data_IF_075900050226
#
_entry.id   IF_075900050226
#
_cell.length_a   1.000
_cell.length_b   1.000
_cell.length_c   1.000
_cell.angle_alpha   90.00
_cell.angle_beta   90.00
_cell.angle_gamma   90.00
#
_symmetry.space_group_name_H-M   'P 1'
#
loop_
_entity.id
_entity.type
_entity.pdbx_description
1 polymer ?
#
# COMPACT_ATOMS: atom_id res chain seq x y z
N UNK A 1 9.13 -15.98 6.60
CA UNK A 1 7.97 -16.00 6.52
C UNK A 1 6.93 -14.60 7.19
N UNK A 2 6.26 -14.78 5.96
CA UNK A 2 5.85 -12.78 6.03
C UNK A 2 4.65 -12.93 6.11
N UNK A 3 4.25 -13.04 7.91
CA UNK A 3 3.32 -12.70 8.75
C UNK A 3 1.90 -11.21 8.19
N UNK A 4 0.94 -11.60 7.87
CA UNK A 4 -0.14 -10.07 8.51
C UNK A 4 0.57 -9.29 9.11
N UNK A 5 0.72 -9.71 10.32
CA UNK A 5 1.42 -9.22 11.23
C UNK A 5 2.46 -8.39 11.05
N UNK A 6 3.78 -8.81 10.43
CA UNK A 6 4.56 -8.71 10.56
C UNK A 6 4.80 -7.44 8.78
N UNK A 7 4.26 -7.89 8.31
CA UNK A 7 3.80 -6.60 7.20
C UNK A 7 3.89 -5.36 7.58
N UNK A 8 4.44 -4.31 6.79
CA UNK A 8 4.09 -2.66 7.87
C UNK A 8 3.04 -2.18 6.21
N UNK A 9 1.72 -2.59 6.32
CA UNK A 9 1.10 -1.42 5.40
C UNK A 9 1.02 0.21 5.72
N UNK A 10 1.50 0.81 4.67
CA UNK A 10 1.43 2.23 4.42
C UNK A 10 0.09 2.81 3.56
N UNK A 11 -0.23 3.88 3.97
CA UNK A 11 -1.35 3.95 3.82
C UNK A 11 -1.36 5.64 3.32
N UNK A 12 -1.37 6.29 1.95
CA UNK A 12 -1.00 7.67 1.46
C UNK A 12 -2.29 7.85 0.76
N UNK A 13 -2.37 9.76 0.46
CA UNK A 13 -3.51 10.08 -0.87
C UNK A 13 -4.17 11.30 -0.15
N UNK A 14 -4.74 11.82 -1.25
CA UNK A 14 -5.08 13.07 -0.58
C UNK A 14 -5.82 13.24 0.32
N UNK A 15 -5.88 14.92 1.40
CA UNK A 15 -7.23 14.93 1.93
C UNK A 15 -8.19 13.99 1.78
N UNK A 16 -9.25 13.91 2.79
CA UNK A 16 -10.77 13.46 2.35
C UNK A 16 -10.59 12.07 1.43
N UNK A 17 -9.48 11.41 0.93
CA UNK A 17 -9.54 9.86 0.52
C UNK A 17 -10.12 8.95 1.81
N UNK A 18 -10.27 8.91 2.87
CA UNK A 18 -10.37 7.88 3.94
C UNK A 18 -9.02 6.89 4.25
N UNK A 19 -8.00 7.58 4.29
CA UNK A 19 -6.83 6.80 4.65
C UNK A 19 -6.75 6.53 6.23
N UNK A 20 -7.24 7.35 6.95
CA UNK A 20 -7.45 7.17 8.54
C UNK A 20 -8.78 5.85 8.91
N UNK A 21 -9.92 6.24 7.98
CA UNK A 21 -10.60 5.16 7.85
C UNK A 21 -10.44 3.69 7.80
N UNK A 22 -9.73 3.78 6.76
CA UNK A 22 -8.61 2.34 6.14
C UNK A 22 -7.75 1.78 6.71
N UNK A 23 -7.05 2.84 7.64
CA UNK A 23 -6.06 2.15 8.65
C UNK A 23 -6.81 1.87 10.15
N UNK A 24 -7.78 2.15 10.53
CA UNK A 24 -8.49 1.91 11.99
C UNK A 24 -9.40 0.61 11.39
N UNK A 25 -9.78 0.74 10.19
CA UNK A 25 -10.19 -1.08 9.45
C UNK A 25 -9.60 -1.93 9.55
N UNK A 26 -7.83 -1.67 8.79
CA UNK A 26 -7.48 -2.53 8.52
C UNK A 26 -6.94 -3.30 10.06
N UNK A 27 -6.53 -2.46 11.11
CA UNK A 27 -6.04 -2.18 12.35
C UNK A 27 -6.72 -3.25 13.29
N UNK A 28 -8.10 -3.10 13.18
CA UNK A 28 -9.02 -3.76 13.58
C UNK A 28 -9.42 -5.18 12.93
N UNK A 29 -8.87 -5.50 11.75
CA UNK A 29 -8.59 -7.00 11.00
C UNK A 29 -7.34 -7.71 11.51
N UNK A 30 -6.22 -6.74 12.61
CA UNK A 30 -5.18 -7.49 12.70
C UNK A 30 -3.72 -7.02 12.02
N UNK A 31 -4.12 -6.40 11.17
CA UNK A 31 -2.80 -5.92 10.35
C UNK A 31 -2.33 -4.35 10.38
N UNK A 32 -1.03 -4.36 10.93
CA UNK A 32 0.07 -3.60 11.20
C UNK A 32 -0.36 -2.41 9.85
N UNK A 33 -0.97 -1.43 9.48
CA UNK A 33 -1.28 -0.41 9.17
C UNK A 33 -0.74 1.00 9.78
N UNK A 34 -0.60 1.83 9.06
CA UNK A 34 0.25 3.25 9.18
C UNK A 34 -0.57 3.99 8.28
N UNK A 35 -0.69 5.33 8.59
CA UNK A 35 -1.47 6.49 8.19
C UNK A 35 -0.31 7.75 7.32
N UNK A 36 0.30 7.66 6.22
CA UNK A 36 1.13 8.45 5.95
C UNK A 36 0.49 9.62 5.68
N UNK A 37 0.29 10.95 6.30
CA UNK A 37 0.21 12.16 5.70
C UNK A 37 1.03 13.11 4.97
N UNK A 38 1.50 12.37 3.45
CA UNK A 38 2.57 12.80 2.73
C UNK A 38 1.92 13.88 2.18
N UNK A 39 0.81 14.16 2.21
CA UNK A 39 -0.32 15.47 1.05
C UNK A 39 -0.22 16.46 2.15
N UNK A 40 0.75 16.60 3.39
CA UNK A 40 1.04 17.70 3.68
C UNK A 40 2.31 17.93 3.85
N UNK A 41 3.00 16.98 3.43
CA UNK A 41 4.93 17.25 3.24
C UNK A 41 4.95 18.29 2.15
N UNK A 42 6.05 18.56 2.55
CA UNK A 42 7.26 19.15 1.15
C UNK A 42 7.78 18.11 0.84
N UNK A 43 7.87 17.20 1.05
CA UNK A 43 8.77 16.11 0.40
C UNK A 43 7.66 14.44 -0.53
N UNK A 44 8.08 14.73 -1.86
CA UNK A 44 7.78 13.89 -2.58
C UNK A 44 7.91 12.47 -2.31
N UNK A 45 9.28 12.03 -1.04
CA UNK A 45 9.89 10.75 -0.79
C UNK A 45 9.18 10.68 0.68
N UNK A 46 8.16 11.51 1.04
CA UNK A 46 8.03 10.85 2.51
C UNK A 46 8.04 9.59 2.96
N UNK A 47 7.10 8.87 2.20
CA UNK A 47 6.66 7.45 2.44
C UNK A 47 7.99 6.44 2.59
N UNK A 48 9.07 6.75 2.02
CA UNK A 48 10.07 6.10 2.01
C UNK A 48 10.68 5.75 2.87
N UNK A 49 10.53 7.08 4.15
CA UNK A 49 11.15 6.73 5.39
C UNK A 49 10.38 6.03 6.33
N UNK A 50 9.21 5.74 5.73
CA UNK A 50 8.16 5.08 6.37
C UNK A 50 8.90 3.55 6.47
N UNK A 51 9.11 3.09 5.20
CA UNK A 51 9.57 1.62 5.15
C UNK A 51 8.37 0.87 4.87
N UNK A 52 7.08 0.90 4.10
CA UNK A 52 6.43 0.15 4.04
C UNK A 52 6.54 -0.92 3.30
N UNK A 53 6.29 -2.21 3.37
CA UNK A 53 6.42 -3.75 2.39
C UNK A 53 5.18 -3.71 1.67
N UNK A 54 4.10 -2.93 2.19
CA UNK A 54 2.84 -2.73 1.12
C UNK A 54 2.65 -0.93 1.42
N UNK A 55 2.52 -0.38 0.10
CA UNK A 55 1.97 0.37 -0.02
C UNK A 55 0.58 1.01 -0.64
N UNK A 56 -0.35 1.59 -0.02
CA UNK A 56 -1.51 1.93 -0.66
C UNK A 56 -1.83 3.14 -0.95
N UNK A 57 -2.50 3.50 -2.25
CA UNK A 57 -2.96 4.93 -2.37
C UNK A 57 -4.22 4.99 -2.52
N UNK A 58 -5.06 6.13 -1.63
CA UNK A 58 -6.38 6.48 -2.37
C UNK A 58 -6.57 8.05 -2.65
N UNK A 59 -7.13 8.07 -3.55
CA UNK A 59 -7.47 9.17 -3.74
C UNK A 59 -9.51 9.34 -3.86
N UNK A 60 -10.01 10.51 -4.33
CA UNK A 60 -10.91 11.31 -4.36
C UNK A 60 -10.93 12.53 -4.93
N UNK A 61 -11.81 13.00 -5.55
CA UNK A 61 -12.07 13.84 -6.39
C UNK A 61 -12.59 15.36 -5.37
N UNK A 62 -12.52 16.44 -5.89
CA UNK A 62 -12.99 17.50 -5.02
C UNK A 62 -14.37 17.24 -4.74
N UNK A 63 -15.58 17.19 -5.94
CA UNK A 63 -16.75 16.85 -5.49
C UNK A 63 -16.84 15.93 -4.43
N UNK A 64 -16.07 14.84 -4.29
CA UNK A 64 -16.77 13.89 -3.27
C UNK A 64 -16.56 14.51 -1.91
N UNK A 65 -15.20 14.82 -1.77
CA UNK A 65 -14.30 15.49 -0.82
C UNK A 65 -15.25 16.52 -0.32
N UNK A 66 -15.80 17.09 -0.95
CA UNK A 66 -16.79 18.18 -0.60
C UNK A 66 -17.94 17.79 0.12
N UNK A 67 -18.47 16.57 0.06
CA UNK A 67 -19.80 15.77 -0.04
C UNK A 67 -19.18 15.24 1.32
N UNK A 68 -18.00 14.84 2.17
CA UNK A 68 -17.42 13.88 2.68
C UNK A 68 -16.97 14.83 4.14
N UNK A 69 -16.59 16.08 3.78
CA UNK A 69 -16.38 17.02 4.64
C UNK A 69 -16.08 18.53 4.26
N UNK A 70 -16.69 19.80 4.83
CA UNK A 70 -16.72 20.46 4.13
C UNK A 70 -15.74 21.28 4.14
N UNK A 71 -14.94 21.73 2.98
CA UNK A 71 -13.58 21.85 2.95
C UNK A 71 -13.67 23.46 2.03
N UNK A 72 -12.61 23.97 2.65
CA UNK A 72 -12.36 25.48 2.29
C UNK A 72 -11.73 25.57 1.10
N UNK A 73 -10.93 24.59 0.89
CA UNK A 73 -9.92 24.58 -0.77
C UNK A 73 -10.28 24.11 -1.80
N UNK A 74 -9.60 24.81 -3.19
CA UNK A 74 -10.24 24.43 -3.95
C UNK A 74 -9.39 23.40 -5.12
N UNK A 75 -9.75 22.83 -6.26
CA UNK A 75 -8.90 22.20 -7.00
C UNK A 75 -7.36 22.42 -7.10
N UNK A 76 -6.86 23.50 -7.02
CA UNK A 76 -5.50 23.68 -7.16
C UNK A 76 -4.81 23.03 -6.43
N UNK A 77 -5.58 23.07 -4.73
CA UNK A 77 -5.15 22.52 -3.49
C UNK A 77 -4.79 20.95 -3.52
N UNK A 78 -6.12 20.36 -4.32
CA UNK A 78 -6.24 19.42 -4.70
C UNK A 78 -4.82 18.52 -5.79
N UNK A 79 -4.99 19.56 -6.92
CA UNK A 79 -3.82 19.37 -7.93
C UNK A 79 -1.72 19.13 -7.25
N UNK A 80 -1.96 20.48 -6.20
CA UNK A 80 -1.11 20.05 -5.52
C UNK A 80 -0.60 18.98 -3.97
N UNK A 81 -1.76 18.27 -3.95
CA UNK A 81 -1.69 17.04 -3.45
C UNK A 81 -1.24 15.93 -4.19
N UNK A 82 -1.39 16.02 -5.66
CA UNK A 82 -1.67 14.88 -6.42
C UNK A 82 0.00 14.84 -6.63
N UNK A 83 0.04 15.98 -7.07
CA UNK A 83 1.68 17.02 -7.23
C UNK A 83 2.64 16.05 -6.09
N UNK A 84 2.60 16.40 -5.27
CA UNK A 84 3.50 15.67 -3.46
C UNK A 84 3.04 14.15 -4.00
N UNK A 85 2.16 13.56 -4.34
CA UNK A 85 1.91 11.94 -3.98
C UNK A 85 2.36 11.22 -5.18
N UNK A 86 2.68 12.17 -6.71
CA UNK A 86 2.77 11.16 -7.79
C UNK A 86 3.94 9.82 -8.00
N UNK A 87 4.81 10.39 -6.93
CA UNK A 87 5.76 9.25 -6.71
C UNK A 87 5.15 8.17 -5.79
N UNK A 88 4.67 8.42 -4.78
CA UNK A 88 4.33 7.57 -3.90
C UNK A 88 2.62 6.28 -4.43
N UNK A 89 2.00 7.40 -5.50
CA UNK A 89 1.16 6.89 -6.10
C UNK A 89 1.98 5.83 -7.49
N UNK A 90 3.08 5.78 -8.15
CA UNK A 90 3.62 5.26 -8.91
C UNK A 90 4.51 4.11 -8.16
N UNK A 91 4.65 4.00 -6.68
CA UNK A 91 5.54 3.19 -6.53
C UNK A 91 4.13 1.92 -5.62
N UNK A 92 2.87 2.32 -5.57
CA UNK A 92 1.40 1.74 -4.88
C UNK A 92 1.19 0.65 -5.24
N UNK A 93 1.31 -0.66 -3.94
CA UNK A 93 1.16 -1.63 -4.53
C UNK A 93 -0.66 -1.95 -4.85
N UNK A 94 -1.29 -1.12 -4.27
CA UNK A 94 -2.81 -0.74 -4.53
C UNK A 94 -2.75 0.53 -4.66
N UNK A 95 -3.45 0.92 -5.71
CA UNK A 95 -4.61 2.63 -6.01
C UNK A 95 -5.57 2.15 -5.97
N UNK A 96 -6.32 2.78 -5.16
CA UNK A 96 -8.24 3.00 -5.47
C UNK A 96 -8.76 4.65 -5.64
N UNK A 97 -9.10 4.73 -6.82
CA UNK A 97 -10.33 5.45 -6.80
C UNK A 97 -11.68 5.38 -5.91
N UNK A 98 -11.55 6.36 -4.53
CA UNK A 98 -12.54 5.92 -3.22
C UNK A 98 -13.84 6.78 -3.67
N UNK A 99 -13.78 7.47 -4.64
CA UNK A 99 -15.28 7.77 -5.31
C UNK A 99 -16.46 7.17 -5.21
N UNK A 100 -16.37 6.10 -5.90
CA UNK A 100 -17.53 5.24 -5.89
C UNK A 100 -17.75 4.12 -4.65
N UNK A 101 -16.67 4.15 -3.79
CA UNK A 101 -16.64 3.15 -2.90
C UNK A 101 -17.15 3.63 -1.67
N UNK A 102 -17.41 2.85 -0.88
CA UNK A 102 -17.86 2.33 0.56
C UNK A 102 -16.31 2.73 1.75
N UNK A 103 -16.67 2.64 2.68
CA UNK A 103 -15.19 2.62 3.53
C UNK A 103 -15.23 1.32 3.87
N UNK A 104 -16.31 0.02 3.70
CA UNK A 104 -16.00 -1.17 3.74
C UNK A 104 -15.19 -1.73 2.46
N UNK A 105 -15.96 -1.70 1.48
CA UNK A 105 -15.13 -1.62 -0.62
C UNK A 105 -13.48 -1.51 -0.40
N UNK A 106 -13.09 -0.57 0.12
CA UNK A 106 -12.12 0.31 0.10
C UNK A 106 -11.15 -0.95 1.19
N UNK A 107 -11.54 -1.40 2.40
CA UNK A 107 -11.08 -2.12 3.41
C UNK A 107 -10.85 -3.19 2.63
N UNK A 108 -12.43 -4.06 2.24
CA UNK A 108 -12.81 -5.48 1.62
C UNK A 108 -11.24 -5.69 0.04
N UNK A 109 -11.11 -4.51 -0.44
CA UNK A 109 -9.78 -4.60 -2.04
C UNK A 109 -8.52 -4.40 -1.23
N UNK A 110 -8.63 -3.71 -0.41
CA UNK A 110 -7.24 -3.64 0.40
C UNK A 110 -6.65 -5.01 1.41
N UNK A 111 -7.45 -5.59 1.71
CA UNK A 111 -7.38 -7.32 1.99
C UNK A 111 -7.05 -8.02 1.52
N UNK A 112 -7.80 -8.12 -0.10
CA UNK A 112 -8.13 -9.04 -0.83
C UNK A 112 -6.30 -8.60 -1.40
N UNK A 113 -5.73 -7.45 -1.41
CA UNK A 113 -5.04 -7.05 -2.39
C UNK A 113 -3.49 -7.32 -1.41
N UNK A 114 -3.91 -7.36 0.21
CA UNK A 114 -2.54 -7.96 1.12
C UNK A 114 -2.51 -9.17 0.69
N UNK A 115 -3.88 -9.58 0.94
CA UNK A 115 -3.59 -11.47 0.61
C UNK A 115 -2.91 -11.94 -0.42
N UNK A 116 -3.14 -11.24 -1.28
CA UNK A 116 -2.46 -11.86 -2.92
C UNK A 116 -0.81 -11.42 -3.37
N UNK A 117 -0.83 -10.01 -2.23
CA UNK A 117 0.61 -9.74 -2.08
C UNK A 117 1.67 -10.99 -1.25
N UNK A 118 1.02 -11.60 0.07
CA UNK A 118 1.37 -12.42 0.77
C UNK A 118 1.81 -13.66 0.15
N UNK A 119 0.43 -14.11 -0.69
CA UNK A 119 0.77 -15.43 -1.43
C UNK A 119 1.85 -15.53 -2.76
N UNK A 120 2.15 -13.95 -3.37
CA UNK A 120 3.01 -14.32 -4.22
C UNK A 120 4.33 -14.37 -4.01
N UNK A 121 4.50 -13.59 -2.75
CA UNK A 121 6.04 -13.48 -1.97
C UNK A 121 6.66 -14.54 -1.32
N UNK A 122 5.80 -15.97 -0.82
CA UNK A 122 5.48 -17.22 -0.29
C UNK A 122 6.00 -17.82 -1.92
N UNK A 123 5.29 -17.56 -2.90
CA UNK A 123 5.06 -18.76 -3.85
C UNK A 123 6.95 -18.39 -4.56
N UNK A 124 7.29 -17.36 -4.94
CA UNK A 124 8.69 -16.77 -5.01
C UNK A 124 9.72 -17.32 -4.11
N UNK A 125 9.76 -17.33 -2.98
CA UNK A 125 10.68 -17.83 -1.75
C UNK A 125 10.94 -19.29 -1.79
N UNK A 126 9.76 -20.22 -2.40
CA UNK A 126 10.03 -21.79 -2.42
C UNK A 126 10.48 -22.00 -3.73
N UNK A 127 10.12 -21.15 -4.94
CA UNK A 127 10.87 -21.41 -6.31
C UNK A 127 12.59 -21.41 -6.15
N UNK A 128 12.98 -20.35 -5.38
CA UNK A 128 14.61 -19.82 -5.33
C UNK A 128 15.34 -21.56 -4.42
N UNK A 129 14.42 -21.51 -3.19
CA UNK A 129 15.26 -22.57 -2.43
C UNK A 129 14.89 -24.37 -3.34
N UNK A 130 14.19 -24.17 -4.43
CA UNK A 130 14.47 -25.23 -5.40
C UNK A 130 15.49 -25.59 -6.38
N UNK A 131 15.83 -23.91 -6.72
CA UNK A 131 16.95 -24.02 -7.52
C UNK A 131 18.07 -24.19 -7.03
N UNK A 132 18.39 -24.08 -5.68
CA UNK A 132 19.76 -24.10 -5.11
C UNK A 132 20.17 -25.56 -4.69
N UNK A 133 18.84 -27.01 -5.08
CA UNK A 133 19.54 -28.23 -4.74
C UNK A 133 19.84 -29.23 -5.64
N UNK A 134 20.16 -28.85 -7.10
CA UNK A 134 20.16 -29.15 -7.70
C UNK A 134 22.19 -28.81 -8.50
N UNK A 135 22.73 -28.78 -7.59
CA UNK A 135 24.04 -28.23 -7.80
C UNK A 135 25.11 -29.18 -6.74
N UNK A 136 24.91 -30.26 -6.46
CA UNK A 136 25.60 -31.21 -5.66
C UNK A 136 25.64 -32.87 -6.40
N UNK A 137 26.11 -32.79 -7.73
CA UNK A 137 26.81 -34.12 -7.94
C UNK A 137 27.96 -34.00 -7.22
N UNK A 138 28.20 -35.61 -6.86
CA UNK A 138 29.74 -35.78 -6.14
C UNK A 138 30.24 -36.47 -7.47
N UNK A 139 31.99 -35.73 -7.43
CA UNK A 139 32.37 -35.83 -8.50
C UNK A 139 32.91 -37.35 -8.18
N UNK A 140 32.52 -38.42 -9.05
CA UNK A 140 33.37 -39.49 -9.19
C UNK A 140 34.46 -40.12 -9.25
N UNK A 141 35.82 -39.56 -8.75
CA UNK A 141 37.12 -40.04 -9.24
C UNK A 141 37.72 -41.14 -8.41
N UNK A 142 37.73 -42.47 -9.21
CA UNK A 142 38.44 -43.12 -9.14
C UNK A 142 39.50 -43.57 -9.89
N UNK A 143 41.05 -43.51 -10.06
CA UNK A 143 41.43 -44.78 -9.84
C UNK A 143 42.54 -45.25 -8.91
#
# INVERSE_FOLDING_TARGET
>A
MLDPVALRIGVVGNCVAGKSTLVSKLRALGHNAINIPQEHSVSRRFWRRIKPDFLIYLSCTLPVARTRRPIEWGQERLDEQWGILAEAKEHAHLVVDTDPLTADDVAALAVQSINKFIKEQRSNERTDYATCREGSSPRSDLP
#
